data_IF_848533794327
#
_entry.id   IF_848533794327
#
_cell.length_a   1.000
_cell.length_b   1.000
_cell.length_c   1.000
_cell.angle_alpha   90.00
_cell.angle_beta   90.00
_cell.angle_gamma   90.00
#
_symmetry.space_group_name_H-M   'P 1'
#
loop_
_entity.id
_entity.type
_entity.pdbx_description
1 polymer ?
#
# COMPACT_ATOMS: atom_id res chain seq x y z
N UNK A 1 1.99 3.37 -24.36
CA UNK A 1 2.54 1.62 -24.38
C UNK A 1 1.56 1.14 -23.10
N UNK A 2 1.02 -0.53 -23.47
CA UNK A 2 0.51 -1.07 -21.91
C UNK A 2 1.15 -0.70 -20.83
N UNK A 3 0.57 -0.87 -19.74
CA UNK A 3 1.07 -0.86 -18.31
C UNK A 3 2.26 -2.16 -18.35
N UNK A 4 3.11 -2.05 -17.93
CA UNK A 4 3.98 -3.34 -17.40
C UNK A 4 4.58 -2.87 -15.97
N UNK A 5 3.96 -3.69 -15.23
CA UNK A 5 3.89 -4.17 -13.53
C UNK A 5 4.50 -5.31 -13.64
N UNK A 6 5.84 -5.16 -12.25
CA UNK A 6 6.33 -5.97 -11.95
C UNK A 6 6.30 -5.48 -10.22
N UNK A 7 5.77 -6.63 -9.36
CA UNK A 7 5.76 -6.35 -8.17
C UNK A 7 6.39 -7.82 -7.31
N UNK A 8 7.52 -7.44 -6.46
CA UNK A 8 8.39 -7.93 -5.88
C UNK A 8 8.03 -7.71 -3.92
N UNK A 9 6.90 -8.54 -3.23
CA UNK A 9 7.03 -8.44 -2.02
C UNK A 9 8.12 -8.28 -1.18
N UNK A 10 8.46 -7.72 -0.22
CA UNK A 10 9.61 -7.32 0.56
C UNK A 10 8.95 -8.01 1.57
N UNK A 11 8.01 -7.28 2.30
CA UNK A 11 7.44 -8.00 3.76
C UNK A 11 6.21 -7.10 4.12
N UNK A 12 5.05 -7.62 4.93
CA UNK A 12 4.45 -6.72 5.48
C UNK A 12 3.25 -5.98 4.83
N UNK A 13 3.41 -4.48 4.75
CA UNK A 13 3.07 -3.65 3.58
C UNK A 13 3.65 -2.84 2.35
N UNK A 14 5.50 -3.45 2.79
CA UNK A 14 6.29 -2.78 1.96
C UNK A 14 6.18 -3.92 0.85
N UNK A 15 6.43 -2.65 -0.48
CA UNK A 15 6.67 -3.74 -1.80
C UNK A 15 7.27 -2.47 -3.21
N UNK A 16 8.15 -3.34 -3.74
CA UNK A 16 8.58 -2.53 -4.31
C UNK A 16 8.14 -2.83 -6.32
N UNK A 17 7.44 -1.65 -6.42
CA UNK A 17 6.00 -1.77 -7.51
C UNK A 17 7.51 -1.24 -8.84
N UNK A 18 7.41 -1.98 -10.07
CA UNK A 18 8.02 -1.56 -11.16
C UNK A 18 7.16 -1.05 -12.18
N UNK A 19 6.70 0.23 -12.52
CA UNK A 19 5.57 1.03 -13.19
C UNK A 19 6.66 1.31 -14.17
N UNK A 20 6.63 0.48 -15.63
CA UNK A 20 7.36 0.33 -16.62
C UNK A 20 8.98 0.78 -16.42
N UNK A 21 9.47 1.61 -16.28
CA UNK A 21 11.18 1.98 -16.19
C UNK A 21 10.74 2.99 -14.84
N UNK A 22 10.09 3.26 -13.52
CA UNK A 22 10.18 3.73 -12.72
C UNK A 22 9.72 2.86 -11.43
N UNK A 23 10.06 3.04 -10.26
CA UNK A 23 10.06 2.23 -8.90
C UNK A 23 9.98 2.82 -7.90
N UNK A 24 8.65 2.42 -7.64
CA UNK A 24 8.11 2.71 -6.37
C UNK A 24 7.90 1.66 -4.73
N UNK A 25 8.35 2.32 -4.04
CA UNK A 25 8.40 1.40 -3.06
C UNK A 25 7.01 1.72 -1.75
N UNK A 26 6.40 1.03 -1.45
CA UNK A 26 5.37 1.14 -0.45
C UNK A 26 5.84 0.80 0.86
N UNK A 27 5.12 1.79 2.00
CA UNK A 27 5.29 1.60 3.33
C UNK A 27 7.17 0.91 3.93
N UNK A 28 7.81 1.04 3.83
CA UNK A 28 9.40 0.86 3.81
C UNK A 28 9.63 0.15 5.02
N UNK A 29 9.74 -0.71 5.79
CA UNK A 29 10.31 -2.01 6.71
C UNK A 29 11.02 -3.02 6.36
N UNK A 30 12.26 -2.83 7.08
CA UNK A 30 13.48 -3.67 6.56
C UNK A 30 14.19 -4.13 8.08
N UNK A 31 13.33 -3.71 9.09
CA UNK A 31 14.05 -4.46 10.34
C UNK A 31 13.97 -6.36 10.49
N UNK A 32 14.67 -7.21 11.18
CA UNK A 32 15.31 -8.20 10.96
C UNK A 32 14.26 -9.03 11.90
N UNK A 33 13.52 -10.23 11.77
CA UNK A 33 12.24 -11.26 12.36
C UNK A 33 13.17 -11.11 13.64
N UNK A 34 12.18 -10.91 14.84
CA UNK A 34 12.30 -11.02 16.44
C UNK A 34 12.62 -9.79 16.56
N UNK A 35 12.73 -8.30 15.94
CA UNK A 35 12.72 -7.28 16.29
C UNK A 35 11.01 -7.22 17.13
N UNK A 36 11.47 -5.90 18.19
CA UNK A 36 9.79 -5.82 18.77
C UNK A 36 9.96 -4.25 18.95
N UNK A 37 8.51 -4.09 19.01
CA UNK A 37 8.33 -2.76 19.00
C UNK A 37 7.03 -2.43 20.24
N UNK A 38 7.68 -1.48 21.69
CA UNK A 38 7.08 -1.19 22.08
C UNK A 38 6.22 0.08 21.94
N UNK A 39 4.89 -0.44 21.77
CA UNK A 39 3.80 1.16 21.26
C UNK A 39 3.17 1.72 22.30
N UNK A 40 3.69 1.34 23.61
CA UNK A 40 3.23 1.32 25.07
C UNK A 40 2.00 0.54 25.48
N UNK A 41 0.77 0.27 24.90
CA UNK A 41 -0.06 -0.36 25.28
C UNK A 41 0.17 -2.25 24.89
N UNK A 42 1.11 -2.51 23.67
CA UNK A 42 1.06 -3.62 23.43
C UNK A 42 2.60 -3.80 23.11
N UNK A 43 3.78 -4.46 22.70
CA UNK A 43 4.74 -4.88 22.21
C UNK A 43 4.40 -5.89 20.61
N UNK A 44 4.28 -5.29 19.63
CA UNK A 44 4.85 -5.41 18.23
C UNK A 44 5.81 -6.26 18.53
N UNK A 45 5.26 -7.64 17.88
CA UNK A 45 6.29 -8.75 17.18
C UNK A 45 6.77 -9.05 15.87
N UNK A 46 7.48 -8.80 15.26
CA UNK A 46 8.04 -9.08 13.70
C UNK A 46 8.43 -10.19 13.50
N UNK A 47 8.29 -11.17 12.87
CA UNK A 47 8.10 -13.02 12.83
C UNK A 47 8.94 -13.09 11.69
N UNK A 48 8.68 -12.03 10.69
CA UNK A 48 9.31 -12.36 9.10
C UNK A 48 10.60 -11.10 8.84
N UNK A 49 12.04 -12.33 7.98
CA UNK A 49 13.13 -11.08 7.88
C UNK A 49 12.34 -10.44 6.43
N UNK A 50 12.66 -9.43 6.28
CA UNK A 50 12.21 -8.72 4.80
C UNK A 50 13.36 -9.07 3.80
N UNK A 51 12.82 -9.21 2.46
CA UNK A 51 13.15 -9.91 1.35
C UNK A 51 12.88 -9.23 0.59
N UNK A 52 14.19 -8.37 -0.21
CA UNK A 52 15.40 -8.53 -0.42
C UNK A 52 15.47 -7.77 0.44
N UNK A 53 17.13 -7.53 1.37
CA UNK A 53 17.06 -6.69 2.61
C UNK A 53 17.13 -5.56 1.65
N UNK A 54 17.52 -4.43 2.93
CA UNK A 54 17.91 -3.27 2.80
C UNK A 54 18.73 -2.58 1.56
N UNK A 55 20.01 -3.19 1.41
CA UNK A 55 21.21 -3.01 0.88
C UNK A 55 21.02 -3.50 -0.76
N UNK A 56 19.91 -4.52 -0.80
CA UNK A 56 19.90 -5.51 -2.16
C UNK A 56 18.58 -4.63 -2.45
N UNK A 57 18.65 -3.48 -2.17
CA UNK A 57 17.17 -2.87 -2.91
C UNK A 57 18.10 -2.12 -4.38
N UNK A 58 17.16 -2.39 -5.72
CA UNK A 58 17.78 -1.02 -6.58
C UNK A 58 17.34 0.28 -6.37
N UNK A 59 17.35 1.01 -7.04
CA UNK A 59 16.78 2.70 -6.90
C UNK A 59 15.55 3.03 -7.22
N UNK A 60 14.90 3.38 -6.39
CA UNK A 60 13.75 3.48 -5.60
C UNK A 60 13.24 5.27 -6.18
N UNK A 61 12.67 5.63 -7.34
CA UNK A 61 12.02 7.00 -7.86
C UNK A 61 11.32 7.72 -6.65
N UNK A 62 10.55 6.88 -5.69
CA UNK A 62 9.31 7.51 -5.04
C UNK A 62 8.64 6.53 -4.25
N UNK A 63 8.64 6.91 -3.10
CA UNK A 63 7.67 6.00 -1.81
C UNK A 63 6.79 6.85 -1.01
N UNK A 64 5.33 5.48 -1.48
CA UNK A 64 4.44 5.65 -1.35
C UNK A 64 4.07 5.23 0.48
N UNK A 65 4.10 6.68 1.36
CA UNK A 65 4.31 6.01 2.28
C UNK A 65 2.77 6.37 3.05
N UNK A 66 1.79 5.23 3.13
CA UNK A 66 0.29 5.83 3.75
C UNK A 66 0.04 6.20 4.56
N UNK A 67 0.98 5.98 5.84
CA UNK A 67 1.37 6.52 7.26
C UNK A 67 2.52 6.66 7.90
N UNK A 68 3.07 7.03 8.76
CA UNK A 68 4.63 7.03 9.35
C UNK A 68 4.70 6.97 10.54
N UNK A 69 4.03 6.70 11.35
CA UNK A 69 3.46 6.35 13.01
C UNK A 69 3.64 4.84 13.18
N UNK A 70 3.33 3.76 12.86
CA UNK A 70 3.33 2.83 12.51
C UNK A 70 4.82 2.11 12.12
N UNK A 71 5.14 1.07 13.22
CA UNK A 71 6.67 0.78 12.58
C UNK A 71 6.61 -0.92 11.83
N UNK A 72 5.21 -1.05 11.28
CA UNK A 72 4.69 -1.79 9.76
C UNK A 72 4.57 -1.54 9.04
N UNK A 73 4.38 -0.31 9.08
CA UNK A 73 4.31 0.58 7.56
C UNK A 73 5.67 1.28 7.90
N UNK A 74 6.63 1.58 8.56
CA UNK A 74 7.49 2.78 8.51
C UNK A 74 8.29 2.22 9.55
N UNK A 75 9.39 1.61 9.43
CA UNK A 75 10.27 0.88 10.70
C UNK A 75 11.54 1.97 11.05
N UNK A 76 12.78 1.83 11.77
CA UNK A 76 13.94 2.39 12.28
C UNK A 76 14.77 2.42 10.38
N UNK A 77 14.96 1.37 10.12
CA UNK A 77 15.55 1.10 8.76
C UNK A 77 15.21 1.48 7.81
N UNK A 78 13.76 1.43 7.55
CA UNK A 78 13.15 1.96 6.17
C UNK A 78 12.79 3.66 6.49
N UNK A 79 12.62 4.19 7.72
CA UNK A 79 12.76 5.74 7.69
C UNK A 79 14.29 5.96 7.19
N UNK A 80 15.33 5.41 6.93
CA UNK A 80 16.70 5.56 6.60
C UNK A 80 16.70 6.11 4.94
N UNK A 81 15.46 5.02 4.30
CA UNK A 81 15.26 5.33 2.76
C UNK A 81 15.26 6.51 2.03
N UNK A 82 14.03 7.55 3.21
CA UNK A 82 13.33 8.74 3.04
C UNK A 82 14.41 9.27 2.78
N UNK A 83 15.53 9.66 3.11
CA UNK A 83 16.81 10.59 2.80
C UNK A 83 16.80 11.10 1.04
N UNK A 84 16.72 12.16 0.25
CA UNK A 84 16.73 12.10 -0.78
C UNK A 84 16.04 11.34 -2.16
N UNK A 85 14.83 11.24 -1.79
CA UNK A 85 13.58 10.33 -1.94
C UNK A 85 12.66 11.52 -2.10
N UNK A 86 11.50 11.00 -3.12
CA UNK A 86 10.55 11.58 -3.07
C UNK A 86 9.70 10.59 -2.26
N UNK A 87 8.92 11.27 -1.17
CA UNK A 87 7.89 10.83 -0.32
C UNK A 87 6.74 11.41 -0.32
N UNK A 88 5.58 10.69 -0.49
CA UNK A 88 4.13 11.06 -0.54
C UNK A 88 3.63 10.29 1.15
N UNK A 89 3.29 10.86 1.62
CA UNK A 89 2.74 10.68 3.06
C UNK A 89 1.53 11.77 2.94
N UNK A 90 1.00 11.35 4.14
CA UNK A 90 -0.53 12.12 5.52
C UNK A 90 0.40 13.63 5.69
N UNK A 91 -0.62 14.76 5.64
CA UNK A 91 -0.14 16.04 6.41
C UNK A 91 0.14 16.27 7.34
N UNK A 92 -0.13 14.91 8.37
CA UNK A 92 0.92 14.98 9.77
C UNK A 92 1.84 13.97 9.43
N UNK A 93 1.90 13.33 8.82
CA UNK A 93 3.38 12.40 8.54
C UNK A 93 4.32 13.38 7.52
N UNK A 94 4.09 14.11 7.13
CA UNK A 94 4.78 15.31 5.91
C UNK A 94 5.70 16.68 7.35
N UNK A 95 4.87 16.50 8.21
CA UNK A 95 5.02 17.91 9.50
C UNK A 95 6.16 16.41 10.10
N UNK A 96 5.76 15.41 10.30
CA UNK A 96 6.46 14.11 11.64
C UNK A 96 7.42 13.93 10.77
N UNK A 97 8.07 14.14 9.80
CA UNK A 97 9.25 14.04 8.70
C UNK A 97 10.11 14.83 8.45
N UNK A 98 9.61 16.14 9.22
CA UNK A 98 10.20 17.22 8.29
C UNK A 98 11.77 17.21 9.35
N UNK A 99 12.87 17.90 8.61
CA UNK A 99 12.68 19.51 7.38
C UNK A 99 13.39 18.26 6.19
N UNK A 100 12.65 16.90 6.44
CA UNK A 100 13.05 16.45 4.67
C UNK A 100 12.70 17.12 3.56
N UNK A 101 13.16 17.23 2.72
CA UNK A 101 12.65 18.27 1.93
C UNK A 101 12.04 17.91 0.29
N UNK A 102 12.25 16.44 0.61
CA UNK A 102 11.50 14.98 -0.49
C UNK A 102 10.21 14.57 -0.02
N UNK A 103 9.63 15.14 1.08
CA UNK A 103 8.29 14.76 2.04
C UNK A 103 7.61 15.56 1.58
N UNK A 104 6.40 14.90 0.72
CA UNK A 104 5.10 16.07 0.35
C UNK A 104 4.21 15.55 0.70
N UNK A 105 3.03 16.52 1.37
CA UNK A 105 1.64 15.76 1.72
C UNK A 105 0.84 15.43 0.67
N UNK A 106 -0.52 14.78 0.91
CA UNK A 106 -1.40 14.27 0.28
C UNK A 106 -2.67 14.17 1.12
N UNK A 107 -3.41 14.89 0.64
CA UNK A 107 -4.72 14.70 1.52
C UNK A 107 -6.01 13.90 0.22
N UNK A 108 -6.95 13.69 0.82
CA UNK A 108 -7.65 12.87 0.27
C UNK A 108 -8.41 13.23 -0.80
N UNK A 109 -8.03 12.61 -2.36
CA UNK A 109 -7.97 13.59 -3.71
C UNK A 109 -7.54 14.75 -4.32
N UNK A 110 -6.18 15.03 -3.55
CA UNK A 110 -5.41 15.92 -3.51
C UNK A 110 -4.75 15.07 -4.06
N UNK A 111 -4.17 15.78 -5.59
CA UNK A 111 -3.03 15.38 -6.41
C UNK A 111 -1.46 15.98 -6.54
N UNK A 112 -0.70 15.55 -6.71
CA UNK A 112 0.30 15.96 -7.45
C UNK A 112 1.40 15.42 -8.42
N UNK A 113 1.46 16.42 -8.78
CA UNK A 113 2.25 16.26 -10.33
C UNK A 113 3.87 15.85 -10.25
N UNK A 114 4.56 14.70 -10.37
CA UNK A 114 5.81 14.17 -10.51
C UNK A 114 6.26 14.61 -11.31
N UNK A 115 7.83 14.47 -11.84
CA UNK A 115 8.81 14.19 -13.34
C UNK A 115 9.54 12.62 -12.59
N UNK A 116 9.58 11.53 -12.97
CA UNK A 116 10.20 10.43 -12.83
C UNK A 116 10.97 9.71 -13.54
N UNK A 117 12.05 9.68 -13.97
CA UNK A 117 12.82 9.41 -15.25
C UNK A 117 12.63 10.13 -16.41
N UNK A 118 12.08 11.07 -16.59
CA UNK A 118 11.82 12.22 -17.78
C UNK A 118 10.25 12.08 -17.96
N UNK A 119 9.17 11.11 -17.39
CA UNK A 119 8.25 11.11 -17.31
C UNK A 119 7.25 11.61 -16.46
N UNK A 120 6.11 11.80 -16.42
CA UNK A 120 5.27 12.66 -15.82
C UNK A 120 4.35 11.89 -15.40
N UNK A 121 4.28 11.67 -14.31
CA UNK A 121 2.93 11.11 -12.91
C UNK A 121 2.11 12.18 -12.30
N UNK A 122 1.46 11.37 -11.75
CA UNK A 122 0.16 12.48 -11.02
C UNK A 122 0.10 11.14 -9.82
N UNK A 123 0.29 11.26 -8.91
CA UNK A 123 0.03 11.10 -7.76
C UNK A 123 -1.00 11.61 -6.95
N UNK A 124 -2.62 10.58 -6.49
CA UNK A 124 -3.52 11.21 -6.11
C UNK A 124 -3.44 10.62 -4.89
N UNK A 125 -4.08 10.86 -3.67
CA UNK A 125 -4.05 10.68 -2.28
C UNK A 125 -5.69 9.84 -2.62
N UNK A 126 -6.18 8.91 -1.63
CA UNK A 126 -7.38 8.49 -1.37
C UNK A 126 -7.70 8.28 -0.11
N UNK A 127 -9.25 8.72 0.30
CA UNK A 127 -9.45 8.32 2.21
C UNK A 127 -9.48 7.29 2.19
N UNK A 128 -8.61 7.21 3.73
CA UNK A 128 -8.50 5.65 4.59
C UNK A 128 -9.13 6.40 5.75
N UNK A 129 -9.74 5.23 6.42
CA UNK A 129 -10.29 5.40 7.89
C UNK A 129 -9.88 3.97 8.53
N UNK A 130 -8.47 4.24 9.78
CA UNK A 130 -7.99 3.61 10.46
C UNK A 130 -8.18 3.77 12.07
N UNK A 131 -7.01 4.01 12.64
CA UNK A 131 -7.25 4.45 14.34
C UNK A 131 -7.94 5.64 14.60
N UNK A 132 -9.00 5.88 15.46
CA UNK A 132 -9.26 7.35 15.57
C UNK A 132 -8.35 8.31 15.98
N UNK A 133 -8.12 9.01 15.17
CA UNK A 133 -6.34 9.80 15.06
C UNK A 133 -5.45 9.86 14.26
N UNK A 134 -5.78 8.84 14.09
CA UNK A 134 -4.30 8.48 13.06
C UNK A 134 -4.56 8.61 11.94
N UNK A 135 -3.56 9.35 10.94
CA UNK A 135 -3.89 9.80 9.79
C UNK A 135 -3.33 8.76 8.82
N UNK A 136 -4.25 8.27 8.01
CA UNK A 136 -3.43 7.18 6.68
C UNK A 136 -4.22 8.02 5.49
N UNK A 137 -3.14 7.71 4.39
CA UNK A 137 -3.71 7.90 2.84
C UNK A 137 -3.39 6.78 1.87
N UNK A 138 -4.19 6.55 1.09
CA UNK A 138 -4.17 6.21 -0.16
C UNK A 138 -3.15 6.21 -1.17
N UNK A 139 -3.23 5.94 -2.01
CA UNK A 139 -2.61 6.64 -3.23
C UNK A 139 -2.97 5.46 -4.55
N UNK A 140 -3.44 6.50 -5.94
CA UNK A 140 -3.58 6.28 -7.06
C UNK A 140 -2.53 6.80 -7.72
N UNK A 141 -1.95 6.11 -8.84
CA UNK A 141 -0.64 6.41 -9.53
C UNK A 141 -0.94 6.45 -10.91
N UNK A 142 -1.16 7.46 -11.33
CA UNK A 142 -1.58 7.48 -13.46
C UNK A 142 -0.53 8.06 -14.10
N UNK A 143 -0.35 7.93 -15.47
CA UNK A 143 0.67 8.32 -16.46
C UNK A 143 -0.13 8.14 -17.72
N UNK A 144 0.14 9.39 -18.34
CA UNK A 144 -0.05 9.25 -19.97
C UNK A 144 -0.13 8.12 -20.26
N UNK A 145 1.86 7.87 -20.55
CA UNK A 145 2.12 6.18 -20.63
C UNK A 145 1.59 4.89 -20.34
N UNK A 146 0.18 5.07 -19.28
CA UNK A 146 -0.58 3.91 -19.07
C UNK A 146 -1.44 3.56 -20.22
N UNK A 147 -1.79 4.90 -20.62
CA UNK A 147 -3.32 4.93 -21.49
C UNK A 147 -4.39 4.77 -21.06
N UNK A 148 -5.45 4.96 -21.94
CA UNK A 148 -6.76 5.06 -21.17
C UNK A 148 -7.37 3.61 -21.54
N UNK A 149 -8.35 3.38 -20.69
CA UNK A 149 -9.74 2.41 -20.76
C UNK A 149 -10.45 2.61 -22.29
N UNK A 150 -11.24 1.70 -22.02
CA UNK A 150 -12.20 1.86 -23.30
C UNK A 150 -13.31 2.88 -23.17
N UNK A 151 -13.46 2.99 -21.91
CA UNK A 151 -14.52 3.85 -21.57
C UNK A 151 -14.02 5.32 -21.12
N UNK A 152 -12.50 5.21 -21.94
CA UNK A 152 -12.03 6.94 -21.74
C UNK A 152 -11.22 7.27 -20.37
N UNK A 153 -11.40 6.53 -19.29
CA UNK A 153 -11.00 6.76 -18.17
C UNK A 153 -8.98 6.69 -18.19
N UNK A 154 -8.07 7.23 -17.20
CA UNK A 154 -6.91 6.76 -17.35
C UNK A 154 -6.91 6.36 -16.57
N UNK A 155 -5.79 4.65 -16.90
CA UNK A 155 -5.46 3.67 -16.43
C UNK A 155 -4.76 3.96 -14.94
N UNK A 156 -4.55 3.32 -14.00
CA UNK A 156 -4.18 3.50 -13.02
C UNK A 156 -3.93 2.82 -12.25
N UNK A 157 -2.97 2.29 -10.98
CA UNK A 157 -2.24 1.86 -9.74
C UNK A 157 -2.97 1.84 -8.65
N UNK A 158 -3.43 1.55 -7.97
CA UNK A 158 -4.06 1.61 -6.55
C UNK A 158 -3.68 1.36 -5.65
N UNK A 159 -2.83 2.03 -4.63
CA UNK A 159 -2.31 1.65 -3.53
C UNK A 159 -3.49 1.90 -2.13
N UNK A 160 -4.04 1.23 -1.40
CA UNK A 160 -4.75 1.49 -0.58
C UNK A 160 -4.33 1.84 1.10
N UNK A 161 -2.97 1.89 1.37
CA UNK A 161 -2.80 1.96 2.88
C UNK A 161 -3.63 1.57 3.41
N UNK A 162 -3.43 1.76 5.02
CA UNK A 162 -4.26 0.85 6.24
C UNK A 162 -5.66 1.49 6.34
N UNK A 163 -6.48 0.83 5.41
CA UNK A 163 -7.88 0.99 5.89
C UNK A 163 -9.25 0.15 5.95
N UNK A 164 -10.01 0.28 6.68
CA UNK A 164 -11.21 -0.50 6.56
C UNK A 164 -12.21 0.05 4.91
N UNK A 165 -13.05 -0.45 4.87
CA UNK A 165 -14.60 -0.45 3.61
C UNK A 165 -14.97 0.93 3.95
N UNK A 166 -14.97 1.89 3.34
CA UNK A 166 -15.88 3.02 3.52
C UNK A 166 -16.43 3.49 1.97
N UNK A 167 -17.54 3.76 1.53
CA UNK A 167 -18.07 4.20 1.17
C UNK A 167 -16.58 5.32 0.01
N UNK A 168 -16.58 6.25 0.51
CA UNK A 168 -16.20 7.15 -0.27
C UNK A 168 -15.39 6.83 -1.24
N UNK A 169 -14.42 5.50 -1.47
CA UNK A 169 -13.49 4.48 -1.88
C UNK A 169 -14.18 4.35 -3.21
N UNK A 170 -15.45 3.79 -3.58
CA UNK A 170 -16.06 3.88 -4.70
C UNK A 170 -16.53 4.99 -5.55
N UNK A 171 -15.95 5.86 -5.12
CA UNK A 171 -15.90 7.13 -6.11
C UNK A 171 -14.16 7.24 -6.99
N UNK A 172 -13.68 6.35 -6.92
CA UNK A 172 -12.16 5.34 -7.63
C UNK A 172 -12.61 4.93 -9.08
N UNK A 173 -13.66 4.80 -8.46
CA UNK A 173 -14.21 3.83 -10.69
C UNK A 173 -14.78 4.65 -11.52
N UNK A 174 -15.55 5.96 -10.61
CA UNK A 174 -15.46 6.94 -11.70
C UNK A 174 -14.63 8.22 -12.03
N UNK A 175 -13.54 7.82 -12.14
CA UNK A 175 -12.09 8.66 -12.08
C UNK A 175 -10.94 7.66 -13.01
N UNK A 176 -10.85 6.74 -12.24
CA UNK A 176 -10.07 5.63 -12.89
C UNK A 176 -10.51 4.40 -13.55
N UNK A 177 -9.87 3.83 -14.30
CA UNK A 177 -9.54 2.07 -14.56
C UNK A 177 -8.03 1.78 -13.59
N UNK A 178 -8.72 1.38 -12.92
CA UNK A 178 -7.87 0.66 -11.90
C UNK A 178 -6.99 -0.91 -12.90
N UNK A 179 -5.95 -0.92 -13.11
CA UNK A 179 -5.62 -1.92 -13.99
C UNK A 179 -4.62 -3.08 -12.75
N UNK A 180 -4.15 -2.43 -11.71
CA UNK A 180 -4.16 -3.18 -10.42
C UNK A 180 -4.14 -2.67 -8.96
N UNK A 181 -4.64 -2.75 -7.92
CA UNK A 181 -5.19 -3.11 -6.60
C UNK A 181 -4.05 -3.58 -5.82
N UNK A 182 -3.33 -2.41 -4.49
CA UNK A 182 -2.36 -3.46 -3.80
C UNK A 182 -3.28 -2.89 -2.74
N UNK A 183 -4.06 -4.26 -2.03
CA UNK A 183 -4.51 -4.12 -1.00
C UNK A 183 -3.65 -4.63 0.69
N UNK A 184 -3.68 -3.40 1.47
CA UNK A 184 -3.18 -3.68 2.78
C UNK A 184 -4.27 -4.05 3.68
N UNK A 185 -4.24 -5.77 3.66
CA UNK A 185 -4.81 -6.69 4.30
C UNK A 185 -4.63 -7.25 5.59
N UNK A 186 -4.59 -7.16 6.68
CA UNK A 186 -4.68 -7.45 8.10
C UNK A 186 -5.56 -8.56 9.13
N UNK A 187 -6.95 -7.97 8.54
CA UNK A 187 -7.65 -8.02 9.58
C UNK A 187 -7.26 -7.17 10.93
N UNK A 188 -6.84 -6.35 10.97
CA UNK A 188 -5.89 -5.90 12.02
C UNK A 188 -7.19 -5.24 13.11
N UNK A 189 -6.91 -5.23 14.15
CA UNK A 189 -8.39 -5.18 15.10
C UNK A 189 -7.37 -4.40 16.12
N UNK A 190 -8.17 -3.31 16.95
CA UNK A 190 -7.58 -2.37 17.99
C UNK A 190 -8.79 -2.59 19.06
N UNK A 191 -8.03 -2.16 20.62
CA UNK A 191 -9.41 -1.92 21.61
C UNK A 191 -9.21 -0.63 22.23
N UNK A 192 -9.96 0.25 21.83
CA UNK A 192 -10.15 1.15 21.91
C UNK A 192 -11.63 1.51 22.95
N UNK A 193 -11.49 2.18 24.20
CA UNK A 193 -12.52 2.36 24.70
C UNK A 193 -14.08 1.68 24.88
N UNK A 194 -13.15 0.30 25.44
CA UNK A 194 -14.20 -1.16 25.97
C UNK A 194 -14.43 -1.99 24.52
N UNK A 195 -13.98 -1.43 23.52
CA UNK A 195 -14.64 -2.08 22.21
C UNK A 195 -13.49 -2.40 21.36
N UNK A 196 -13.53 -3.41 20.50
CA UNK A 196 -12.78 -4.01 19.77
C UNK A 196 -13.49 -3.22 18.11
N UNK A 197 -12.51 -2.49 17.42
CA UNK A 197 -12.32 -1.90 16.18
C UNK A 197 -11.71 -2.58 15.30
N UNK A 198 -12.14 -2.86 14.08
CA UNK A 198 -11.40 -3.14 13.00
C UNK A 198 -10.56 -1.84 12.54
N UNK A 199 -9.55 -2.07 11.94
CA UNK A 199 -8.53 -0.97 11.54
C UNK A 199 -8.02 -0.92 10.06
N UNK A 200 -8.52 -2.22 9.09
CA UNK A 200 -7.66 -2.80 8.01
C UNK A 200 -9.34 -3.48 7.44
N UNK A 201 -9.02 -3.40 6.18
CA UNK A 201 -10.16 -4.33 5.47
C UNK A 201 -9.74 -6.12 5.92
N UNK A 202 -10.93 -6.56 5.82
CA UNK A 202 -10.85 -8.15 6.13
C UNK A 202 -10.78 -8.49 4.61
N UNK A 203 -11.13 -9.77 4.35
CA UNK A 203 -11.08 -10.42 3.08
C UNK A 203 -12.44 -10.11 2.30
N UNK A 204 -13.67 -10.00 3.20
CA UNK A 204 -15.05 -9.75 2.40
C UNK A 204 -14.79 -8.32 1.98
N UNK A 205 -14.34 -7.31 2.49
CA UNK A 205 -13.92 -5.76 2.69
C UNK A 205 -13.01 -5.83 1.04
N UNK A 206 -12.14 -6.29 1.19
CA UNK A 206 -11.43 -6.72 -0.08
C UNK A 206 -12.20 -6.95 -1.42
N UNK A 207 -12.88 -7.98 -1.27
CA UNK A 207 -13.92 -8.45 -2.10
C UNK A 207 -14.48 -7.45 -2.99
N UNK A 208 -15.30 -6.83 -2.04
CA UNK A 208 -16.32 -5.99 -1.91
C UNK A 208 -15.94 -4.65 -2.51
N UNK A 209 -14.95 -4.21 -2.36
CA UNK A 209 -13.85 -3.11 -2.97
C UNK A 209 -13.27 -3.26 -3.99
N UNK A 210 -12.83 -4.17 -4.17
CA UNK A 210 -12.37 -4.51 -5.54
C UNK A 210 -13.21 -5.22 -6.55
N UNK A 211 -14.43 -5.44 -6.39
CA UNK A 211 -15.66 -5.20 -7.25
C UNK A 211 -16.10 -4.11 -7.64
N UNK A 212 -15.87 -3.21 -6.57
CA UNK A 212 -16.96 -1.69 -6.27
C UNK A 212 -15.78 -0.66 -7.28
N UNK A 213 -14.49 -0.72 -6.97
CA UNK A 213 -14.09 -0.19 -8.23
C UNK A 213 -13.41 -0.47 -9.60
N UNK A 214 -13.92 -1.86 -9.82
CA UNK A 214 -14.16 -2.62 -10.75
C UNK A 214 -12.32 -2.92 -11.32
N UNK A 215 -11.61 -3.19 -10.67
CA UNK A 215 -10.13 -3.52 -11.03
C UNK A 215 -10.28 -4.90 -11.36
N UNK A 216 -9.01 -4.68 -11.99
CA UNK A 216 -8.74 -6.16 -13.23
C UNK A 216 -7.57 -7.24 -12.21
N UNK A 217 -7.01 -6.62 -11.75
CA UNK A 217 -6.12 -7.33 -10.85
C UNK A 217 -5.85 -6.67 -9.50
N UNK A 218 -5.80 -8.02 -8.50
CA UNK A 218 -5.56 -7.83 -6.60
C UNK A 218 -4.07 -8.23 -6.25
N UNK A 219 -3.55 -7.51 -5.83
CA UNK A 219 -2.58 -7.90 -4.94
C UNK A 219 -2.39 -7.64 -3.55
N UNK A 220 -2.81 -8.63 -2.81
CA UNK A 220 -3.07 -8.89 -1.63
C UNK A 220 -2.01 -8.89 -0.83
N UNK A 221 -1.26 -8.18 0.23
CA UNK A 221 -0.33 -8.06 1.31
C UNK A 221 -1.05 -7.46 2.39
N UNK A 222 -0.09 -7.46 3.51
CA UNK A 222 -0.37 -6.84 5.27
C UNK A 222 -1.18 -7.81 5.70
N UNK A 223 -1.04 -9.26 5.31
CA UNK A 223 -2.02 -10.17 6.40
C UNK A 223 -0.96 -10.85 6.87
N UNK A 224 0.35 -10.75 6.58
CA UNK A 224 1.58 -12.01 7.06
C UNK A 224 3.12 -11.06 7.76
N UNK A 225 3.61 -12.24 8.81
CA UNK A 225 5.16 -11.29 8.92
C UNK A 225 4.96 -10.46 10.44
N UNK A 226 3.81 -10.23 11.08
CA UNK A 226 3.30 -9.68 12.36
C UNK A 226 2.68 -10.31 13.42
N UNK A 227 2.78 -10.46 14.83
CA UNK A 227 1.42 -11.34 15.53
C UNK A 227 0.63 -10.53 15.58
N UNK A 228 -0.06 -9.42 15.11
CA UNK A 228 -1.43 -8.60 15.06
C UNK A 228 -2.24 -8.82 13.93
N UNK A 229 -2.03 -9.69 12.97
CA UNK A 229 -2.44 -10.10 11.56
C UNK A 229 -3.77 -10.97 12.28
N UNK A 230 -5.16 -11.32 12.16
CA UNK A 230 -6.09 -12.22 12.40
C UNK A 230 -5.74 -12.84 11.28
N UNK A 231 -5.96 -12.45 10.36
CA UNK A 231 -6.66 -13.55 9.23
C UNK A 231 -5.30 -14.24 8.55
N UNK A 232 -5.29 -15.44 8.27
CA UNK A 232 -4.38 -16.38 7.07
C UNK A 232 -4.50 -16.31 5.97
N UNK A 233 -3.39 -16.21 4.91
CA UNK A 233 -3.73 -16.81 3.82
C UNK A 233 -4.50 -17.59 3.44
N UNK A 234 -4.65 -18.69 4.19
CA UNK A 234 -5.54 -19.62 3.51
C UNK A 234 -7.83 -19.31 3.58
N UNK A 235 -7.80 -18.11 4.78
CA UNK A 235 -9.05 -18.07 4.81
C UNK A 235 -9.14 -16.52 3.96
N UNK A 236 -7.78 -16.11 3.43
CA UNK A 236 -8.40 -15.05 2.04
C UNK A 236 -8.77 -16.02 1.34
N UNK A 237 -7.96 -16.73 0.58
CA UNK A 237 -8.08 -18.21 -0.37
C UNK A 237 -9.51 -18.11 -0.54
N UNK A 238 -9.64 -18.67 0.91
CA UNK A 238 -11.03 -18.93 0.74
C UNK A 238 -11.95 -17.54 0.39
N UNK A 239 -12.33 -16.71 1.66
CA UNK A 239 -12.78 -15.28 1.00
C UNK A 239 -12.74 -14.88 -0.28
N UNK A 240 -11.87 -14.71 -1.20
CA UNK A 240 -11.75 -14.75 -2.85
C UNK A 240 -12.11 -15.82 -3.49
N UNK A 241 -12.30 -16.72 -3.32
CA UNK A 241 -13.05 -17.73 -4.02
C UNK A 241 -14.60 -17.51 -3.65
N UNK A 242 -15.22 -17.11 -2.67
CA UNK A 242 -16.31 -17.35 -2.55
C UNK A 242 -16.78 -15.92 -2.59
N UNK A 243 -15.98 -15.00 -2.95
CA UNK A 243 -16.04 -13.80 -3.66
C UNK A 243 -16.05 -13.66 -5.13
N UNK A 244 -15.58 -15.25 -5.66
CA UNK A 244 -15.52 -15.08 -7.39
C UNK A 244 -14.53 -14.50 -8.26
N UNK A 245 -13.16 -13.66 -7.27
CA UNK A 245 -12.22 -13.01 -7.48
C UNK A 245 -10.66 -13.69 -7.83
N UNK A 246 -11.08 -15.05 -7.25
CA UNK A 246 -9.45 -15.80 -6.87
C UNK A 246 -9.14 -15.73 -8.18
N UNK A 247 -8.92 -15.63 -10.13
CA UNK A 247 -8.41 -15.54 -10.73
C UNK A 247 -7.69 -14.56 -11.29
N UNK A 248 -8.14 -13.40 -10.42
CA UNK A 248 -8.34 -11.94 -10.74
C UNK A 248 -6.66 -11.47 -9.54
N UNK A 249 -6.36 -12.36 -8.49
CA UNK A 249 -5.80 -12.33 -7.63
C UNK A 249 -4.27 -12.84 -8.02
N UNK A 250 -3.21 -11.97 -7.12
CA UNK A 250 -1.85 -12.47 -7.77
C UNK A 250 -1.07 -12.33 -6.73
N UNK A 251 -0.93 -13.37 -6.11
CA UNK A 251 -0.31 -13.77 -5.13
C UNK A 251 1.46 -13.63 -4.98
N UNK A 252 2.12 -12.82 -4.62
CA UNK A 252 3.82 -12.27 -4.44
C UNK A 252 4.15 -13.58 -3.45
N UNK A 253 5.56 -13.78 -3.59
CA UNK A 253 6.42 -14.53 -2.76
C UNK A 253 7.30 -13.85 -2.47
N UNK A 254 7.95 -13.43 -1.21
CA UNK A 254 8.70 -12.74 -1.02
C UNK A 254 9.90 -12.52 -1.31
N UNK A 255 10.50 -11.32 -1.80
CA UNK A 255 12.01 -11.59 -2.82
C UNK A 255 12.02 -12.64 -3.98
N UNK A 256 10.76 -12.23 -4.22
CA UNK A 256 10.47 -12.90 -5.75
C UNK A 256 9.94 -11.90 -6.33
N UNK A 257 10.56 -11.55 -7.64
CA UNK A 257 9.90 -10.03 -8.98
C UNK A 257 8.83 -10.89 -9.64
N UNK A 258 7.26 -10.37 -9.58
CA UNK A 258 6.58 -10.91 -10.46
C UNK A 258 5.63 -10.07 -11.17
N UNK A 259 6.14 -10.29 -12.18
CA UNK A 259 5.26 -10.03 -13.76
C UNK A 259 3.39 -10.00 -13.69
N UNK A 260 2.74 -8.72 -13.15
CA UNK A 260 1.43 -8.98 -13.02
C UNK A 260 0.76 -8.30 -14.11
N UNK A 261 1.49 -7.02 -14.65
CA UNK A 261 0.86 -6.72 -16.12
C UNK A 261 1.78 -7.06 -17.22
#
# INVERSE_FOLDING_TARGET
MPISLTATHIGTATVLLTLNSITFLTDPVFDPAGTNYDVGRTILKKHETPAPRLKDLPSVDAILLSHEDHSDNLDPSGRTLLNGRIVLTTPDGAKNLAPRPGVHALKPWEMLELKMGGKDFKVTGTPCKHVPGGEVVGFIVESADFGTASDGRPNAIYFSGDTVYIEDLKKIKDKWHIAAAIFNWGNAKTFMREEVIKITLDGKDAVQLFKDIGADVLIPIHFEGWEHFTQSKDALEKDFKEGGIEDKVRWLTPGKPTKVL
#
